data_IF_766109928224
#
_entry.id   IF_766109928224
#
_cell.length_a   1.000
_cell.length_b   1.000
_cell.length_c   1.000
_cell.angle_alpha   90.00
_cell.angle_beta   90.00
_cell.angle_gamma   90.00
#
_symmetry.space_group_name_H-M   'P 1'
#
loop_
_entity.id
_entity.type
_entity.pdbx_description
1 polymer ?
#
# COMPACT_ATOMS: atom_id res chain seq x y z
N UNK A 1 -34.45 13.75 -16.70
CA UNK A 1 -33.75 15.28 -15.74
C UNK A 1 -32.00 14.47 -15.70
N UNK A 2 -31.10 14.58 -15.93
CA UNK A 2 -30.33 14.69 -15.30
C UNK A 2 -29.56 14.98 -13.73
N UNK A 3 -29.89 14.14 -12.46
CA UNK A 3 -29.23 14.72 -11.41
C UNK A 3 -27.85 14.59 -11.70
N UNK A 4 -27.25 15.58 -11.34
CA UNK A 4 -25.69 15.55 -11.82
C UNK A 4 -25.13 14.60 -11.16
N UNK A 5 -24.33 13.89 -11.07
CA UNK A 5 -23.15 13.04 -10.26
C UNK A 5 -22.40 13.84 -9.29
N UNK A 6 -22.60 14.37 -8.38
CA UNK A 6 -21.28 14.90 -7.20
C UNK A 6 -20.64 14.02 -7.44
N UNK A 7 -19.07 14.43 -7.10
CA UNK A 7 -17.58 13.59 -7.49
C UNK A 7 -17.92 13.02 -6.96
N UNK A 8 -17.41 11.78 -6.93
CA UNK A 8 -16.78 10.75 -5.22
C UNK A 8 -15.80 11.26 -4.75
N UNK A 9 -15.09 12.51 -4.75
CA UNK A 9 -14.02 12.96 -4.31
C UNK A 9 -14.57 13.96 -3.31
N UNK A 10 -15.34 14.54 -3.71
CA UNK A 10 -15.99 15.68 -3.13
C UNK A 10 -16.89 15.04 -1.86
N UNK A 11 -17.73 14.37 -1.80
CA UNK A 11 -18.60 13.29 -1.02
C UNK A 11 -17.92 12.64 0.02
N UNK A 12 -16.25 12.25 -0.26
CA UNK A 12 -15.26 11.75 0.44
C UNK A 12 -14.97 12.96 1.74
N UNK A 13 -14.53 14.14 0.64
CA UNK A 13 -13.28 14.91 1.20
C UNK A 13 -14.52 15.57 2.09
N UNK A 14 -15.87 15.95 1.67
CA UNK A 14 -17.00 16.17 2.90
C UNK A 14 -17.19 15.61 4.06
N UNK A 15 -17.65 14.65 3.74
CA UNK A 15 -17.80 13.27 4.90
C UNK A 15 -16.90 13.46 5.68
N UNK A 16 -15.95 13.06 5.30
CA UNK A 16 -14.18 13.40 6.75
C UNK A 16 -14.18 14.81 7.06
N UNK A 17 -14.18 16.16 6.75
CA UNK A 17 -14.89 16.91 7.54
C UNK A 17 -15.87 17.58 8.14
N UNK A 18 -16.62 16.97 7.60
CA UNK A 18 -18.14 16.99 8.98
C UNK A 18 -17.81 15.97 10.31
N UNK A 19 -16.89 14.82 10.11
CA UNK A 19 -16.96 13.67 11.12
C UNK A 19 -15.89 14.66 11.80
N UNK A 20 -14.19 14.77 11.47
CA UNK A 20 -13.16 15.31 11.94
C UNK A 20 -13.23 16.62 12.23
N UNK A 21 -13.20 17.67 11.60
CA UNK A 21 -12.83 19.34 11.64
C UNK A 21 -14.37 20.13 11.85
N UNK A 22 -15.63 19.90 11.90
CA UNK A 22 -16.85 20.54 12.47
C UNK A 22 -16.97 20.65 13.85
N UNK A 23 -16.44 19.49 14.66
CA UNK A 23 -17.03 19.26 16.05
C UNK A 23 -15.94 20.43 16.39
N UNK A 24 -14.88 20.74 16.05
CA UNK A 24 -13.80 21.62 16.57
C UNK A 24 -14.02 23.33 16.23
N UNK A 25 -14.66 23.45 14.75
CA UNK A 25 -15.26 24.63 14.52
C UNK A 25 -16.19 25.41 15.27
N UNK A 26 -16.09 27.03 15.07
CA UNK A 26 -17.20 27.39 16.33
C UNK A 26 -19.00 27.06 15.23
N UNK A 27 -19.86 26.78 16.36
CA UNK A 27 -20.60 26.93 15.71
C UNK A 27 -21.44 28.25 14.90
N UNK A 28 -22.05 27.67 14.23
CA UNK A 28 -22.22 29.27 12.86
C UNK A 28 -22.97 30.55 13.46
N UNK A 29 -23.37 30.44 14.41
CA UNK A 29 -23.85 31.72 15.72
C UNK A 29 -22.94 31.99 16.40
N UNK A 30 -21.56 31.81 16.52
CA UNK A 30 -20.15 32.60 17.43
C UNK A 30 -20.33 33.96 16.65
N UNK A 31 -20.09 34.73 17.82
CA UNK A 31 -18.91 36.19 17.40
C UNK A 31 -17.49 35.83 17.06
N UNK A 32 -17.20 36.48 16.50
CA UNK A 32 -15.90 36.18 15.02
C UNK A 32 -14.95 36.23 16.42
N UNK A 33 -14.62 35.53 17.58
CA UNK A 33 -12.94 35.17 17.74
C UNK A 33 -12.24 35.06 17.36
N UNK A 34 -11.21 35.25 17.36
CA UNK A 34 -9.80 34.59 16.71
C UNK A 34 -9.76 33.31 17.66
N UNK A 35 -9.73 32.26 16.94
CA UNK A 35 -9.44 31.22 17.15
C UNK A 35 -8.22 31.26 18.45
N UNK A 36 -8.12 30.34 19.51
CA UNK A 36 -7.27 30.55 20.37
C UNK A 36 -5.94 29.63 19.41
N UNK A 37 -4.47 29.44 19.80
CA UNK A 37 -3.57 28.56 19.41
C UNK A 37 -3.57 27.28 19.23
N UNK A 38 -4.37 26.83 20.41
CA UNK A 38 -4.45 25.52 20.77
C UNK A 38 -5.53 24.60 19.72
N UNK A 39 -6.92 26.03 19.44
CA UNK A 39 -7.63 25.81 18.62
C UNK A 39 -7.53 25.40 16.94
N UNK A 40 -6.29 26.21 16.73
CA UNK A 40 -5.88 26.27 15.49
C UNK A 40 -4.75 24.92 15.57
N UNK A 41 -4.04 24.74 16.34
CA UNK A 41 -3.34 23.27 16.20
C UNK A 41 -4.19 22.04 16.33
N UNK A 42 -5.32 22.06 17.13
CA UNK A 42 -6.43 20.74 17.25
C UNK A 42 -7.06 20.68 15.29
N UNK A 43 -7.33 22.01 14.57
CA UNK A 43 -7.91 21.94 13.63
C UNK A 43 -6.97 21.41 12.45
N UNK A 44 -5.70 21.91 13.02
CA UNK A 44 -4.67 22.01 11.45
C UNK A 44 -4.07 20.18 12.11
N UNK A 45 -4.49 19.34 12.59
CA UNK A 45 -4.26 17.84 13.30
C UNK A 45 -5.30 17.28 12.29
N UNK A 46 -6.43 18.18 12.59
CA UNK A 46 -7.26 16.89 11.66
C UNK A 46 -7.67 16.99 10.56
N UNK A 47 -7.50 18.64 10.32
CA UNK A 47 -7.64 18.51 8.64
C UNK A 47 -6.45 17.36 8.25
N UNK A 48 -4.90 17.46 8.51
CA UNK A 48 -4.01 16.51 8.53
C UNK A 48 -4.47 15.02 8.52
N UNK A 49 -5.36 14.81 9.07
CA UNK A 49 -5.62 13.29 9.32
C UNK A 49 -6.68 12.86 7.87
N UNK A 50 -7.25 14.12 7.89
CA UNK A 50 -8.73 14.13 6.67
C UNK A 50 -7.47 13.93 5.58
N UNK A 51 -6.42 14.69 5.27
CA UNK A 51 -5.87 14.92 3.72
C UNK A 51 -5.39 13.24 3.87
N UNK A 52 -4.40 12.39 4.65
CA UNK A 52 -3.85 11.32 5.25
C UNK A 52 -4.89 10.42 4.09
N UNK A 53 -6.51 10.38 5.02
CA UNK A 53 -7.47 9.14 5.09
C UNK A 53 -7.60 9.23 3.38
N UNK A 54 -8.04 10.62 3.18
CA UNK A 54 -8.50 10.52 1.13
C UNK A 54 -7.12 10.42 0.68
N UNK A 55 -5.89 11.18 0.54
CA UNK A 55 -5.07 10.98 -0.70
C UNK A 55 -4.33 9.97 -0.12
N UNK A 56 -4.47 9.06 0.57
CA UNK A 56 -3.33 7.74 0.90
C UNK A 56 -4.85 6.58 0.96
N UNK A 57 -5.21 6.45 2.27
CA UNK A 57 -5.96 5.38 2.57
C UNK A 57 -7.25 4.92 1.85
N UNK A 58 -7.94 6.17 1.20
CA UNK A 58 -8.96 5.71 0.65
C UNK A 58 -8.56 5.58 -0.83
N UNK A 59 -7.45 6.31 -1.28
CA UNK A 59 -7.25 6.02 -3.01
C UNK A 59 -6.67 4.84 -3.25
N UNK A 60 -5.84 3.77 -1.88
CA UNK A 60 -5.33 2.91 -1.99
C UNK A 60 -6.45 1.67 -1.90
N UNK A 61 -7.55 1.94 -1.50
CA UNK A 61 -8.63 0.93 -1.98
C UNK A 61 -9.58 1.18 -3.18
N UNK A 62 -9.60 2.44 -3.44
CA UNK A 62 -10.19 3.30 -4.72
C UNK A 62 -9.13 3.94 -5.79
N UNK A 63 -8.53 2.78 -6.51
CA UNK A 63 -7.61 3.33 -7.15
C UNK A 63 -8.00 4.71 -8.58
N UNK A 64 -8.85 4.63 -8.72
CA UNK A 64 -9.99 5.48 -9.55
C UNK A 64 -9.97 6.94 -9.21
N UNK A 65 -9.99 7.33 -7.53
CA UNK A 65 -9.66 8.29 -7.25
C UNK A 65 -8.67 9.38 -7.08
N UNK A 66 -8.60 10.72 -8.25
CA UNK A 66 -7.90 11.53 -8.30
C UNK A 66 -7.16 12.25 -7.08
N UNK A 67 -5.58 12.12 -6.69
CA UNK A 67 -4.74 12.76 -5.57
C UNK A 67 -4.88 14.35 -5.79
N UNK A 68 -5.40 15.01 -4.70
CA UNK A 68 -5.38 16.08 -4.45
C UNK A 68 -4.25 16.68 -3.95
N UNK A 69 -3.61 17.46 -4.81
CA UNK A 69 -2.12 18.23 -4.39
C UNK A 69 -3.29 19.46 -3.15
N UNK A 70 -1.93 20.00 -2.93
CA UNK A 70 -1.87 21.08 -1.75
C UNK A 70 -2.82 22.02 -2.30
N UNK A 71 -3.11 22.42 -3.34
CA UNK A 71 -3.76 23.89 -3.71
C UNK A 71 -5.56 23.18 -4.06
N UNK A 72 -5.19 22.28 -4.87
CA UNK A 72 -6.61 21.69 -4.86
C UNK A 72 -7.45 20.79 -3.58
N UNK A 73 -6.42 20.74 -2.50
CA UNK A 73 -7.46 20.14 -1.35
C UNK A 73 -7.50 21.22 -0.53
N UNK A 74 -6.53 22.54 -0.77
CA UNK A 74 -7.04 24.40 0.02
C UNK A 74 -8.00 24.52 -0.45
N UNK A 75 -8.43 24.49 -2.09
CA UNK A 75 -9.20 25.04 -3.03
C UNK A 75 -10.95 23.95 -2.36
N UNK A 76 -10.69 22.65 -2.46
CA UNK A 76 -12.25 22.35 -1.67
C UNK A 76 -12.62 22.34 -0.67
N UNK A 77 -11.43 22.62 0.68
CA UNK A 77 -11.46 22.89 2.32
C UNK A 77 -12.23 24.21 2.15
N UNK A 78 -11.74 25.26 1.59
CA UNK A 78 -12.81 26.50 1.46
C UNK A 78 -13.73 26.31 1.15
N UNK A 79 -14.25 25.47 -0.28
CA UNK A 79 -15.76 25.17 -0.94
C UNK A 79 -16.96 24.62 0.02
N UNK A 80 -16.35 23.61 0.62
CA UNK A 80 -17.00 22.58 1.65
C UNK A 80 -16.83 23.21 2.93
N UNK A 81 -15.99 23.97 3.36
CA UNK A 81 -15.94 24.06 4.87
C UNK A 81 -15.57 25.51 5.01
N UNK A 82 -15.90 26.76 4.29
CA UNK A 82 -16.29 27.79 4.27
C UNK A 82 -15.12 28.88 5.55
N UNK A 83 -15.62 28.19 6.87
CA UNK A 83 -15.10 28.28 8.03
C UNK A 83 -14.08 28.15 8.57
N UNK A 84 -13.44 27.50 7.32
CA UNK A 84 -11.59 27.26 7.42
C UNK A 84 -10.68 28.49 7.05
N UNK A 85 -11.43 29.48 6.41
CA UNK A 85 -11.22 30.46 5.79
C UNK A 85 -9.92 31.05 6.64
N UNK A 86 -10.60 31.48 8.19
CA UNK A 86 -9.80 32.12 8.79
C UNK A 86 -8.72 31.64 9.56
N UNK A 87 -8.14 30.05 9.01
CA UNK A 87 -6.85 29.20 9.60
C UNK A 87 -6.51 29.15 8.24
N UNK A 88 -5.82 29.97 7.06
CA UNK A 88 -5.76 29.66 5.62
C UNK A 88 -5.18 31.03 5.43
N UNK A 89 -4.25 31.54 5.03
CA UNK A 89 -3.53 32.42 4.97
C UNK A 89 -3.04 33.03 3.65
N UNK A 90 -2.52 31.85 2.87
CA UNK A 90 -1.74 32.11 1.47
C UNK A 90 -3.09 31.82 0.29
N UNK A 91 -4.37 31.65 0.38
CA UNK A 91 -5.16 31.31 -0.55
C UNK A 91 -5.86 32.46 -0.29
N UNK A 92 -5.95 34.04 0.30
CA UNK A 92 -6.33 35.11 0.68
C UNK A 92 -5.68 35.79 -0.11
N UNK A 93 -4.67 35.95 -0.22
CA UNK A 93 -3.40 36.65 -0.86
C UNK A 93 -3.69 36.28 -2.28
N UNK A 94 -3.91 37.66 -3.03
CA UNK A 94 -4.28 37.59 -4.41
C UNK A 94 -3.51 38.69 -5.36
N UNK A 95 -2.27 38.58 -4.81
CA UNK A 95 -1.25 40.06 -5.35
C UNK A 95 0.22 39.12 -5.44
N UNK A 96 0.39 38.88 -6.89
CA UNK A 96 1.74 38.56 -7.40
C UNK A 96 3.07 39.15 -7.02
N UNK A 97 3.25 37.67 -5.70
CA UNK A 97 5.03 38.37 -5.22
C UNK A 97 5.59 36.82 -5.11
N UNK A 98 6.64 36.39 -5.59
CA UNK A 98 7.80 35.78 -6.41
C UNK A 98 7.73 34.34 -5.23
N UNK A 99 7.80 33.00 -6.25
CA UNK A 99 7.44 32.03 -5.33
C UNK A 99 9.07 31.28 -4.54
N UNK A 100 9.64 32.64 -3.83
CA UNK A 100 10.98 31.93 -3.18
C UNK A 100 10.76 31.81 -1.85
N UNK A 101 9.86 32.50 -1.21
CA UNK A 101 9.46 32.51 0.31
C UNK A 101 8.47 32.26 1.29
N UNK A 102 7.74 31.44 -0.07
CA UNK A 102 6.29 31.22 0.03
C UNK A 102 6.15 29.83 1.47
N UNK A 103 7.10 29.23 1.58
CA UNK A 103 7.12 27.85 2.81
C UNK A 103 7.26 28.52 4.08
N UNK A 104 7.52 29.70 4.63
CA UNK A 104 8.03 30.54 5.90
C UNK A 104 6.70 31.18 5.84
N UNK A 105 5.86 31.28 5.51
CA UNK A 105 4.64 31.63 5.40
C UNK A 105 2.97 31.13 5.52
N UNK A 106 3.13 29.58 5.55
CA UNK A 106 2.21 29.12 5.54
C UNK A 106 1.78 29.27 6.92
N UNK A 107 0.04 29.42 7.51
CA UNK A 107 -0.26 29.44 8.43
C UNK A 107 -0.05 28.04 9.00
N UNK A 108 -0.17 27.15 10.43
CA UNK A 108 -0.29 26.12 10.63
C UNK A 108 -1.30 25.37 9.75
N UNK A 109 -2.43 25.62 9.53
CA UNK A 109 -3.48 24.85 8.74
C UNK A 109 -2.87 24.42 6.86
N UNK A 110 -2.15 25.43 6.79
CA UNK A 110 -1.28 25.29 5.08
C UNK A 110 -0.34 24.32 5.25
N UNK A 111 0.39 24.64 6.75
CA UNK A 111 1.59 23.39 6.89
C UNK A 111 1.07 22.16 6.74
N UNK A 112 0.17 21.90 7.88
CA UNK A 112 -0.32 20.46 8.19
C UNK A 112 -1.22 20.09 6.81
N UNK A 113 -1.40 20.91 5.86
CA UNK A 113 -2.28 20.21 4.58
C UNK A 113 -0.73 19.76 3.35
N UNK A 114 0.45 20.79 3.81
CA UNK A 114 1.05 20.12 2.66
C UNK A 114 2.07 19.01 3.23
N UNK A 115 2.36 19.26 4.63
CA UNK A 115 2.71 17.78 4.81
C UNK A 115 2.73 16.78 4.37
N UNK A 116 0.90 16.64 4.96
CA UNK A 116 0.41 15.71 4.56
C UNK A 116 -0.09 15.20 2.81
N UNK A 117 0.50 15.78 2.11
CA UNK A 117 0.18 15.79 1.00
C UNK A 117 1.48 15.08 0.79
N UNK A 118 2.69 15.49 0.85
CA UNK A 118 3.88 15.15 0.85
C UNK A 118 4.65 13.96 1.57
N UNK A 119 3.86 13.31 2.71
CA UNK A 119 3.93 12.35 2.93
C UNK A 119 3.35 11.03 2.57
N UNK A 120 1.67 11.55 2.02
CA UNK A 120 0.37 10.62 0.98
C UNK A 120 1.84 10.46 -0.21
N UNK A 121 2.50 11.22 -0.81
CA UNK A 121 2.97 11.20 -2.15
C UNK A 121 4.46 10.32 -2.34
N UNK A 122 5.02 10.20 -0.64
CA UNK A 122 6.04 9.32 -0.71
C UNK A 122 5.86 7.72 -0.24
N UNK A 123 4.46 7.76 0.75
CA UNK A 123 4.13 6.56 0.81
C UNK A 123 3.51 5.70 -0.13
N UNK A 124 3.10 7.07 -0.85
CA UNK A 124 2.23 6.12 -2.62
C UNK A 124 3.84 5.85 -3.46
N UNK A 125 5.00 6.96 -3.62
CA UNK A 125 5.96 5.91 -4.23
C UNK A 125 6.52 5.06 -3.72
N UNK A 126 6.17 4.25 -2.21
CA UNK A 126 7.08 3.42 -1.75
C UNK A 126 5.85 2.27 -2.19
N UNK A 127 4.39 2.42 -3.04
CA UNK A 127 3.60 1.38 -3.67
C UNK A 127 4.52 0.74 -4.53
N UNK A 128 4.27 -0.82 -4.12
CA UNK A 128 4.70 -1.89 -4.76
C UNK A 128 3.99 -2.53 -6.02
N UNK A 129 2.48 -1.98 -6.53
CA UNK A 129 1.81 -1.97 -7.36
C UNK A 129 2.42 -1.39 -8.64
N UNK A 130 2.54 -2.51 -9.55
CA UNK A 130 2.74 -2.49 -10.65
C UNK A 130 4.38 -2.15 -11.27
N UNK A 131 5.08 -2.47 -10.05
CA UNK A 131 6.55 -3.42 -10.17
C UNK A 131 7.07 -4.66 -10.43
N UNK A 132 7.53 -5.05 -11.54
CA UNK A 132 8.33 -5.96 -11.89
C UNK A 132 8.53 -6.84 -10.43
N UNK A 133 8.41 -8.20 -10.60
CA UNK A 133 8.50 -9.04 -9.46
C UNK A 133 10.12 -9.49 -10.01
N UNK A 134 11.16 -9.76 -9.68
CA UNK A 134 12.10 -9.84 -9.45
C UNK A 134 12.83 -10.76 -8.65
N UNK A 135 12.01 -11.59 -7.98
CA UNK A 135 12.48 -12.34 -6.53
C UNK A 135 11.63 -12.86 -5.74
N UNK A 136 11.17 -14.16 -5.34
CA UNK A 136 10.72 -14.62 -4.41
C UNK A 136 11.21 -15.09 -3.23
N UNK A 137 10.91 -14.46 -2.18
CA UNK A 137 11.28 -14.73 -0.56
C UNK A 137 10.26 -15.35 0.06
N UNK A 138 10.37 -16.39 1.02
CA UNK A 138 10.09 -17.24 1.39
C UNK A 138 10.78 -17.20 3.40
N UNK A 139 9.39 -17.13 3.64
CA UNK A 139 9.74 -17.46 5.38
C UNK A 139 9.03 -18.81 5.57
N UNK A 140 9.45 -20.11 5.49
CA UNK A 140 9.03 -21.09 6.04
C UNK A 140 8.97 -21.50 7.39
N UNK A 141 7.57 -21.68 8.09
CA UNK A 141 7.48 -22.00 9.64
C UNK A 141 7.02 -23.37 9.60
N UNK A 142 6.99 -24.15 10.58
CA UNK A 142 6.39 -25.06 11.10
C UNK A 142 5.01 -25.14 11.40
N UNK A 143 4.44 -26.15 11.89
CA UNK A 143 2.92 -26.40 12.38
C UNK A 143 2.83 -25.51 13.16
N UNK A 144 3.21 -25.38 14.50
CA UNK A 144 2.53 -24.32 15.46
C UNK A 144 3.10 -23.29 15.16
N UNK A 145 3.81 -22.48 14.10
CA UNK A 145 4.15 -21.47 13.94
C UNK A 145 5.43 -21.03 15.09
N UNK A 146 5.95 -21.67 15.67
CA UNK A 146 6.92 -21.56 17.07
C UNK A 146 8.22 -21.53 16.01
N UNK A 147 8.41 -22.10 15.25
CA UNK A 147 10.00 -22.61 14.75
C UNK A 147 9.95 -21.75 12.95
N UNK A 148 11.06 -21.93 12.24
CA UNK A 148 11.61 -21.35 11.13
C UNK A 148 12.68 -21.75 10.34
N UNK A 149 12.48 -21.86 9.34
CA UNK A 149 13.95 -22.03 8.41
C UNK A 149 14.53 -21.00 7.86
N UNK A 150 15.44 -20.69 8.23
CA UNK A 150 16.96 -19.54 7.33
C UNK A 150 17.68 -20.14 7.08
N UNK A 151 18.42 -19.68 6.40
CA UNK A 151 19.91 -20.12 5.44
C UNK A 151 20.77 -19.23 6.13
N UNK A 152 21.56 -20.22 6.28
CA UNK A 152 23.31 -19.70 6.83
C UNK A 152 23.60 -18.72 5.23
N UNK A 153 24.48 -17.47 5.39
CA UNK A 153 24.87 -16.65 4.62
C UNK A 153 26.28 -17.55 4.21
N UNK A 154 26.85 -18.25 3.18
CA UNK A 154 28.17 -18.20 2.47
C UNK A 154 29.14 -17.56 3.08
N UNK A 155 28.58 -16.05 2.35
CA UNK A 155 28.99 -14.82 2.41
C UNK A 155 29.50 -14.04 3.66
N UNK A 156 28.20 -14.12 3.97
CA UNK A 156 27.99 -13.28 5.20
C UNK A 156 28.58 -14.59 7.06
N UNK A 157 28.70 -15.09 6.46
CA UNK A 157 29.42 -15.99 7.78
C UNK A 157 28.66 -16.12 9.17
N UNK A 158 27.77 -16.45 9.85
CA UNK A 158 27.02 -16.34 11.03
C UNK A 158 25.70 -15.31 10.81
N UNK A 159 25.61 -14.89 9.15
CA UNK A 159 24.38 -14.20 9.02
C UNK A 159 23.16 -15.30 8.53
N UNK A 160 22.00 -15.28 9.38
CA UNK A 160 20.71 -15.78 8.43
C UNK A 160 19.98 -15.25 7.76
N UNK A 161 19.48 -15.39 6.60
CA UNK A 161 18.30 -15.07 5.74
C UNK A 161 17.25 -15.95 5.62
N UNK A 162 16.34 -15.35 4.80
CA UNK A 162 15.11 -15.84 4.52
C UNK A 162 15.58 -16.65 3.26
N UNK A 163 14.67 -17.27 2.67
CA UNK A 163 15.14 -18.33 1.22
C UNK A 163 14.69 -17.66 0.30
N UNK A 164 15.47 -17.48 -0.51
CA UNK A 164 15.62 -16.63 -1.38
C UNK A 164 15.38 -17.41 -2.56
N UNK A 165 15.18 -16.44 -4.03
CA UNK A 165 15.30 -17.26 -5.01
C UNK A 165 15.00 -16.14 -6.26
N UNK A 166 16.06 -15.28 -7.33
CA UNK A 166 15.73 -14.78 -8.13
C UNK A 166 14.58 -15.29 -9.56
N UNK A 167 13.47 -14.06 -9.65
CA UNK A 167 13.04 -14.53 -11.06
C UNK A 167 13.74 -14.12 -12.27
N UNK A 168 14.27 -15.31 -12.95
CA UNK A 168 14.76 -14.99 -13.79
C UNK A 168 13.49 -14.75 -14.94
N UNK A 169 13.48 -14.19 -16.14
CA UNK A 169 12.86 -13.61 -17.26
C UNK A 169 12.30 -14.56 -18.13
N UNK A 170 13.32 -15.92 -18.56
CA UNK A 170 13.10 -16.73 -19.06
C UNK A 170 12.34 -17.84 -18.59
N UNK A 171 12.20 -17.78 -17.84
CA UNK A 171 11.31 -19.01 -16.81
C UNK A 171 9.74 -19.32 -16.40
N UNK A 172 9.00 -18.48 -17.42
CA UNK A 172 7.84 -18.79 -17.42
C UNK A 172 7.25 -19.41 -18.61
N UNK A 173 7.38 -20.99 -18.74
CA UNK A 173 6.95 -21.41 -19.95
C UNK A 173 5.85 -21.93 -19.91
N UNK A 174 5.12 -21.75 -21.11
CA UNK A 174 3.44 -21.74 -20.94
C UNK A 174 3.11 -22.88 -20.79
N UNK A 175 3.53 -23.90 -19.89
CA UNK A 175 3.06 -25.33 -19.53
C UNK A 175 3.27 -25.81 -18.09
N UNK A 176 1.79 -24.16 -17.56
CA UNK A 176 1.27 -24.71 -16.46
C UNK A 176 0.33 -25.65 -16.61
N UNK A 177 0.18 -26.77 -17.10
CA UNK A 177 -0.15 -27.96 -17.79
C UNK A 177 -0.26 -29.41 -17.41
N UNK A 178 -0.56 -29.71 -16.18
CA UNK A 178 0.00 -31.02 -15.68
C UNK A 178 -1.48 -31.48 -14.94
N UNK A 179 -2.60 -32.20 -15.91
CA UNK A 179 -3.78 -33.09 -15.29
C UNK A 179 -4.59 -32.33 -14.38
N UNK A 180 -5.73 -31.45 -14.92
CA UNK A 180 -6.94 -31.71 -14.56
C UNK A 180 -7.35 -33.00 -15.65
N UNK A 181 -7.29 -34.27 -15.19
CA UNK A 181 -8.39 -35.40 -16.17
C UNK A 181 -9.26 -35.51 -15.31
N UNK A 182 -10.42 -34.46 -15.53
CA UNK A 182 -11.79 -34.76 -15.67
C UNK A 182 -12.68 -34.06 -16.03
N UNK A 183 -13.42 -34.75 -17.20
CA UNK A 183 -14.82 -34.02 -18.02
C UNK A 183 -15.39 -32.87 -18.01
N UNK A 184 -15.92 -31.64 -18.30
CA UNK A 184 -17.08 -31.14 -18.60
C UNK A 184 -17.19 -30.56 -19.81
N UNK A 185 -17.36 -30.52 -20.77
CA UNK A 185 -17.34 -29.61 -22.01
C UNK A 185 -18.44 -28.61 -22.05
N UNK A 186 -18.22 -27.71 -22.26
CA UNK A 186 -19.39 -26.47 -22.94
C UNK A 186 -18.54 -24.88 -22.95
N UNK A 187 -18.82 -24.79 -24.41
CA UNK A 187 -18.88 -23.67 -24.97
C UNK A 187 -17.70 -22.53 -24.86
N UNK A 188 -17.18 -21.50 -25.39
CA UNK A 188 -16.80 -20.56 -25.81
C UNK A 188 -17.35 -19.49 -24.98
N UNK A 189 -16.77 -18.10 -24.72
CA UNK A 189 -17.49 -17.01 -24.48
C UNK A 189 -15.91 -16.26 -25.04
N UNK A 190 -16.42 -15.04 -25.48
CA UNK A 190 -14.85 -14.14 -25.68
C UNK A 190 -14.89 -12.73 -24.84
N UNK A 191 -14.82 -12.95 -23.70
CA UNK A 191 -13.76 -11.72 -23.29
C UNK A 191 -13.99 -11.92 -21.72
N UNK A 192 -12.04 -11.78 -21.55
CA UNK A 192 -11.26 -11.58 -20.28
C UNK A 192 -10.19 -12.00 -20.74
N UNK A 193 -9.56 -10.86 -20.77
CA UNK A 193 -7.88 -11.41 -20.78
C UNK A 193 -6.79 -10.10 -19.54
N UNK A 194 -7.87 -9.74 -18.83
CA UNK A 194 -7.28 -8.74 -18.08
C UNK A 194 -6.71 -9.42 -16.94
N UNK A 195 -7.82 -10.33 -16.42
CA UNK A 195 -7.80 -10.89 -15.30
C UNK A 195 -7.49 -12.26 -15.35
N UNK A 196 -6.72 -12.89 -16.12
CA UNK A 196 -5.74 -14.04 -16.56
C UNK A 196 -4.84 -14.29 -16.32
N UNK A 197 -3.86 -12.97 -16.61
CA UNK A 197 -2.47 -12.63 -16.78
C UNK A 197 -1.91 -12.39 -14.87
N UNK A 198 -3.19 -11.89 -14.23
CA UNK A 198 -2.24 -11.81 -12.92
C UNK A 198 -2.45 -13.33 -12.07
N UNK A 199 -3.36 -13.92 -12.56
CA UNK A 199 -3.68 -15.29 -12.10
C UNK A 199 -2.43 -16.61 -12.34
N UNK A 200 -2.15 -16.40 -13.78
CA UNK A 200 -0.76 -17.18 -14.26
C UNK A 200 0.62 -17.01 -13.84
N UNK A 201 0.86 -14.70 -13.54
CA UNK A 201 1.79 -14.70 -12.83
C UNK A 201 2.02 -15.27 -10.98
N UNK A 202 1.18 -15.33 -10.33
CA UNK A 202 0.91 -15.68 -9.43
C UNK A 202 1.16 -17.75 -9.21
N UNK A 203 0.47 -17.90 -10.13
CA UNK A 203 0.79 -19.60 -10.02
C UNK A 203 2.82 -19.62 -10.64
N UNK A 204 3.25 -19.07 -11.59
CA UNK A 204 4.79 -18.95 -11.39
C UNK A 204 5.34 -18.66 -10.10
N UNK A 205 5.34 -17.83 -9.56
CA UNK A 205 6.04 -17.52 -8.71
C UNK A 205 5.66 -18.17 -7.66
N UNK A 206 4.30 -18.77 -7.25
CA UNK A 206 4.24 -19.98 -6.30
C UNK A 206 5.59 -21.22 -6.69
N UNK A 207 5.34 -21.70 -7.93
CA UNK A 207 6.19 -22.67 -8.62
C UNK A 207 7.82 -22.65 -8.16
N UNK A 208 7.82 -21.55 -8.50
CA UNK A 208 9.62 -21.04 -7.63
C UNK A 208 10.13 -21.24 -6.63
N UNK A 209 8.63 -20.57 -5.46
CA UNK A 209 8.60 -20.51 -3.95
C UNK A 209 9.17 -22.18 -3.71
N UNK A 210 7.75 -22.60 -4.51
CA UNK A 210 8.01 -24.66 -3.77
C UNK A 210 9.75 -25.21 -4.65
N UNK A 211 9.92 -24.66 -5.41
CA UNK A 211 11.16 -25.44 -5.96
C UNK A 211 13.05 -24.60 -4.96
N UNK A 212 12.14 -22.99 -4.49
CA UNK A 212 13.24 -22.88 -3.68
C UNK A 212 13.49 -23.36 -2.18
N UNK A 213 12.73 -23.87 -2.09
CA UNK A 213 12.41 -24.37 -0.70
C UNK A 213 12.87 -26.04 -0.93
N UNK A 214 12.40 -26.50 -1.68
CA UNK A 214 12.97 -27.99 -2.35
C UNK A 214 14.70 -28.17 -1.86
N UNK A 215 14.85 -27.00 -2.96
CA UNK A 215 16.73 -27.13 -3.02
C UNK A 215 17.18 -26.27 -1.57
N UNK A 216 16.24 -25.03 -0.79
CA UNK A 216 17.48 -25.17 0.17
C UNK A 216 17.23 -26.13 1.26
N UNK A 217 16.13 -26.98 1.30
CA UNK A 217 16.24 -27.95 2.42
C UNK A 217 16.26 -29.42 1.74
N UNK A 218 17.14 -29.55 0.76
CA UNK A 218 18.21 -30.59 0.25
C UNK A 218 16.71 -31.65 -0.28
N UNK A 219 15.91 -31.76 -0.52
CA UNK A 219 14.54 -32.70 -1.31
C UNK A 219 14.20 -33.20 0.54
N UNK A 220 14.45 -32.82 1.16
CA UNK A 220 13.34 -33.46 1.97
C UNK A 220 11.91 -33.08 2.30
N UNK A 221 11.39 -31.66 1.80
CA UNK A 221 10.77 -31.23 2.02
C UNK A 221 10.37 -31.23 0.48
N UNK A 222 8.87 -31.57 0.67
CA UNK A 222 8.15 -31.37 -0.87
C UNK A 222 7.20 -30.60 -1.09
N UNK A 223 6.72 -30.36 -2.30
CA UNK A 223 5.42 -29.07 -2.68
C UNK A 223 3.98 -29.95 -1.62
N UNK A 224 4.11 -31.14 -1.76
CA UNK A 224 2.71 -31.55 -0.82
C UNK A 224 2.68 -31.68 0.36
N UNK A 225 4.09 -30.93 0.99
CA UNK A 225 3.60 -30.72 2.62
C UNK A 225 4.11 -28.98 3.00
N UNK A 226 3.60 -28.58 1.74
CA UNK A 226 3.56 -26.95 2.25
C UNK A 226 2.19 -26.62 1.44
N UNK A 227 1.98 -25.53 2.41
CA UNK A 227 0.69 -24.66 2.50
C UNK A 227 1.04 -23.18 2.78
N UNK A 228 0.78 -22.36 1.58
CA UNK A 228 1.07 -21.05 1.26
C UNK A 228 0.09 -20.81 2.58
N UNK A 229 0.44 -19.69 3.52
CA UNK A 229 -0.82 -19.04 4.23
C UNK A 229 -0.92 -17.48 3.83
N UNK A 230 0.15 -16.80 3.85
CA UNK A 230 -0.12 -15.60 2.92
C UNK A 230 0.91 -15.30 2.04
N UNK A 231 0.92 -14.11 1.26
CA UNK A 231 1.38 -13.73 0.14
C UNK A 231 1.26 -11.94 0.03
N UNK A 232 2.55 -11.87 -0.32
CA UNK A 232 3.13 -10.15 0.11
C UNK A 232 3.48 -9.68 -1.33
N UNK A 233 3.15 -8.90 -1.63
CA UNK A 233 4.14 -7.81 -2.48
C UNK A 233 5.11 -7.07 -1.88
N UNK A 234 6.15 -7.10 -2.28
CA UNK A 234 7.36 -5.89 -1.27
C UNK A 234 7.97 -5.20 -2.03
N UNK A 235 8.94 -4.51 -1.55
CA UNK A 235 9.54 -3.67 -2.29
C UNK A 235 10.76 -4.40 -2.00
N UNK A 236 11.77 -4.54 -3.62
CA UNK A 236 12.97 -4.98 -3.53
C UNK A 236 13.94 -4.74 -2.66
N UNK A 237 14.79 -4.78 -2.09
CA UNK A 237 15.84 -3.97 -1.24
C UNK A 237 17.37 -4.48 -2.12
N UNK A 238 17.11 -6.01 -3.40
CA UNK A 238 18.13 -6.05 -3.82
C UNK A 238 18.29 -5.46 -5.57
N UNK A 239 17.38 -5.09 -5.83
CA UNK A 239 17.43 -4.61 -7.56
C UNK A 239 16.27 -3.35 -6.99
N UNK A 240 16.41 -2.34 -7.63
CA UNK A 240 16.04 -0.93 -7.68
C UNK A 240 14.43 -0.94 -8.48
N UNK A 241 13.41 -0.56 -8.27
CA UNK A 241 12.50 -0.25 -8.83
C UNK A 241 12.02 -1.79 -9.65
N UNK A 242 11.94 -3.13 -8.34
CA UNK A 242 11.26 -4.07 -8.30
C UNK A 242 10.93 -4.66 -7.56
N UNK A 243 10.40 -5.40 -7.56
CA UNK A 243 9.52 -6.38 -6.49
C UNK A 243 9.62 -7.36 -5.89
N UNK A 244 9.70 -7.77 -4.67
CA UNK A 244 9.88 -9.49 -4.25
C UNK A 244 8.40 -9.60 -3.78
N UNK A 245 8.05 -10.72 -4.38
CA UNK A 245 6.91 -11.52 -3.84
C UNK A 245 7.25 -12.57 -2.64
N UNK A 246 7.09 -12.11 -1.47
CA UNK A 246 7.34 -13.02 -0.66
C UNK A 246 6.08 -13.54 0.69
N UNK A 247 6.10 -15.10 0.58
CA UNK A 247 5.18 -15.74 0.98
C UNK A 247 5.51 -16.26 2.29
N UNK A 248 4.54 -16.52 3.04
CA UNK A 248 4.88 -17.85 4.82
C UNK A 248 4.22 -18.55 4.49
N UNK A 249 5.14 -19.56 4.61
CA UNK A 249 4.55 -20.68 3.96
C UNK A 249 4.64 -21.56 5.46
N UNK A 250 3.93 -22.89 5.69
CA UNK A 250 3.87 -23.85 6.78
C UNK A 250 4.15 -25.13 6.20
N UNK A 251 5.04 -25.91 6.89
CA UNK A 251 5.14 -27.53 6.56
C UNK A 251 4.26 -28.19 7.73
N UNK A 252 3.35 -29.06 6.65
CA UNK A 252 2.72 -29.85 7.83
C UNK A 252 3.20 -31.07 8.07
N UNK A 253 4.65 -31.32 7.58
CA UNK A 253 5.34 -32.10 8.60
C UNK A 253 6.43 -31.92 9.50
N UNK A 254 6.21 -32.70 10.62
CA UNK A 254 7.73 -32.93 11.26
C UNK A 254 9.24 -33.21 10.84
N UNK A 255 9.65 -31.89 9.79
CA UNK A 255 10.57 -32.58 8.85
C UNK A 255 11.78 -32.93 9.98
N UNK A 256 12.37 -33.65 9.95
CA UNK A 256 14.18 -33.02 10.70
C UNK A 256 14.82 -32.00 10.10
N UNK A 257 14.42 -31.07 9.39
CA UNK A 257 14.97 -29.87 9.22
C UNK A 257 15.46 -29.16 10.34
N UNK A 258 16.19 -28.51 10.22
CA UNK A 258 16.77 -27.37 10.69
C UNK A 258 16.52 -25.98 11.24
N UNK A 259 15.27 -26.51 11.93
CA UNK A 259 14.35 -25.75 12.42
C UNK A 259 14.88 -24.73 13.88
N UNK A 260 14.94 -23.07 13.49
CA UNK A 260 15.06 -22.39 14.19
C UNK A 260 14.27 -21.89 15.66
N UNK A 261 13.50 -21.56 16.78
CA UNK A 261 12.57 -20.95 17.56
C UNK A 261 12.64 -19.68 16.71
N UNK A 262 11.31 -19.13 16.68
CA UNK A 262 11.05 -17.69 16.69
C UNK A 262 10.51 -17.11 17.93
N UNK A 263 11.74 -16.69 18.46
CA UNK A 263 11.84 -16.25 20.13
C UNK A 263 10.58 -14.86 19.79
N UNK A 264 9.97 -15.02 21.11
CA UNK A 264 9.23 -13.70 21.87
C UNK A 264 9.84 -12.54 21.87
#
# INVERSE_FOLDING_TARGET
>A
MAISSVCPTEDAVQAFLEHLVDPLLPSKYAVRETPSLATQELVAKQVHAVVLLYNYFLRKRHPDLRYLDFENFCKWALVLKPNLKSHLKLMVRTDDTELSEVESQFSLLEKAIQDACVISRSLDALSVKGLPVSKVSILLTDLSKENCILLDGSITRGVHSLIEKDVNESRCSPDCSIESKYMSKRKKVPNKRARDELDANECCFQQIAFSAVKEATKNVISQSDLNIIESHLVRSLSKDKTATRFYIMQCVRAAKARWIPIKD
#
